data_IF_760297521228
#
_entry.id   IF_760297521228
#
_cell.length_a   1.000
_cell.length_b   1.000
_cell.length_c   1.000
_cell.angle_alpha   90.00
_cell.angle_beta   90.00
_cell.angle_gamma   90.00
#
_symmetry.space_group_name_H-M   'P 1'
#
loop_
_entity.id
_entity.type
_entity.pdbx_description
1 polymer ?
#
# COMPACT_ATOMS: atom_id res chain seq x y z
N UNK A 1 -42.63 56.72 15.79
CA UNK A 1 -43.70 55.91 16.04
C UNK A 1 -43.07 54.52 15.65
N UNK A 2 -42.70 53.71 16.71
CA UNK A 2 -42.43 52.28 16.58
C UNK A 2 -43.48 51.28 16.70
N UNK A 3 -44.03 50.47 15.85
CA UNK A 3 -44.56 49.27 15.62
C UNK A 3 -44.02 47.98 15.86
N UNK A 4 -43.93 48.18 17.70
CA UNK A 4 -43.64 46.81 17.56
C UNK A 4 -44.17 45.50 16.77
N UNK A 5 -43.63 44.54 16.50
CA UNK A 5 -43.58 43.59 15.84
C UNK A 5 -43.86 42.21 16.92
N UNK A 6 -45.17 41.95 16.89
CA UNK A 6 -45.84 41.25 17.87
C UNK A 6 -45.59 39.39 17.18
N UNK A 7 -44.84 38.93 17.65
CA UNK A 7 -44.45 37.44 17.51
C UNK A 7 -45.13 36.70 17.92
N UNK A 8 -46.59 35.86 17.26
CA UNK A 8 -47.22 35.30 17.51
C UNK A 8 -46.66 33.72 17.86
N UNK A 9 -46.49 33.15 19.32
CA UNK A 9 -45.48 32.37 19.55
C UNK A 9 -46.34 31.06 18.98
N UNK A 10 -45.43 30.69 18.02
CA UNK A 10 -45.66 28.78 17.54
C UNK A 10 -46.09 27.89 18.83
N UNK A 11 -47.54 27.22 18.59
CA UNK A 11 -47.41 26.19 20.01
C UNK A 11 -46.66 25.01 19.86
N UNK A 12 -46.08 24.59 20.85
CA UNK A 12 -45.14 23.19 21.08
C UNK A 12 -45.02 22.19 19.74
N UNK A 13 -47.08 22.27 19.56
CA UNK A 13 -47.44 21.02 18.75
C UNK A 13 -47.05 21.35 17.12
N UNK A 14 -47.09 22.82 16.69
CA UNK A 14 -46.68 23.35 15.39
C UNK A 14 -45.36 23.31 15.20
N UNK A 15 -44.54 23.44 15.69
CA UNK A 15 -42.79 23.43 16.09
C UNK A 15 -42.59 21.80 15.79
N UNK A 16 -43.16 20.51 16.50
CA UNK A 16 -43.14 19.37 16.37
C UNK A 16 -43.27 18.97 15.02
N UNK A 17 -44.47 19.40 14.45
CA UNK A 17 -44.61 18.50 12.80
C UNK A 17 -43.68 19.54 11.88
N UNK A 18 -43.65 20.62 11.69
CA UNK A 18 -42.19 21.62 11.33
C UNK A 18 -40.90 20.58 11.21
N UNK A 19 -40.70 20.32 12.09
CA UNK A 19 -39.23 19.38 12.51
C UNK A 19 -39.58 18.13 11.96
N UNK A 20 -40.73 17.57 11.97
CA UNK A 20 -41.03 16.39 11.61
C UNK A 20 -40.68 16.01 10.12
N UNK A 21 -41.41 16.97 9.54
CA UNK A 21 -41.42 17.24 8.42
C UNK A 21 -40.34 17.73 7.38
N UNK A 22 -39.52 18.49 7.98
CA UNK A 22 -38.10 18.99 7.85
C UNK A 22 -37.17 18.07 7.53
N UNK A 23 -37.14 17.13 8.68
CA UNK A 23 -36.38 15.28 8.79
C UNK A 23 -36.94 14.68 8.17
N UNK A 24 -38.06 14.17 7.27
CA UNK A 24 -38.77 13.72 6.55
C UNK A 24 -37.87 14.53 4.81
N UNK A 25 -37.76 15.35 4.88
CA UNK A 25 -37.57 15.87 3.53
C UNK A 25 -36.00 15.54 3.47
N UNK A 26 -35.41 16.24 4.56
CA UNK A 26 -33.75 15.49 4.20
C UNK A 26 -33.55 13.98 3.95
N UNK A 27 -34.41 13.10 4.62
CA UNK A 27 -33.92 12.05 4.46
C UNK A 27 -34.16 11.57 3.46
N UNK A 28 -35.34 12.23 2.37
CA UNK A 28 -35.76 11.63 0.68
C UNK A 28 -34.77 12.10 0.00
N UNK A 29 -33.88 13.23 0.68
CA UNK A 29 -33.18 13.96 -0.76
C UNK A 29 -31.85 12.86 -0.94
N UNK A 30 -31.28 12.18 0.07
CA UNK A 30 -30.21 11.29 0.34
C UNK A 30 -30.32 9.74 -0.67
N UNK A 31 -31.29 9.80 -0.87
CA UNK A 31 -31.95 8.41 -1.65
C UNK A 31 -31.46 8.36 -3.06
N UNK A 32 -31.94 9.12 -3.97
CA UNK A 32 -31.33 8.85 -5.38
C UNK A 32 -30.58 9.69 -6.06
N UNK A 33 -29.51 9.62 -5.73
CA UNK A 33 -28.55 10.14 -6.75
C UNK A 33 -28.25 9.00 -7.12
N UNK A 34 -28.73 8.30 -8.32
CA UNK A 34 -27.93 7.58 -9.28
C UNK A 34 -27.72 8.41 -10.75
N UNK A 35 -26.29 8.50 -10.59
CA UNK A 35 -25.94 8.95 -11.99
C UNK A 35 -26.20 8.42 -13.20
N UNK A 36 -27.49 9.31 -13.72
CA UNK A 36 -27.77 8.62 -15.41
C UNK A 36 -26.37 9.00 -15.85
N UNK A 37 -25.67 7.60 -16.42
CA UNK A 37 -24.83 7.62 -17.58
C UNK A 37 -25.99 7.50 -18.73
N UNK A 38 -25.30 8.41 -19.45
CA UNK A 38 -25.50 8.47 -21.04
C UNK A 38 -25.73 7.46 -21.50
N UNK A 39 -26.19 6.45 -22.30
CA UNK A 39 -26.16 5.15 -23.20
C UNK A 39 -24.79 5.59 -24.23
N UNK A 40 -23.70 4.67 -24.30
CA UNK A 40 -22.73 4.93 -25.23
C UNK A 40 -23.49 3.69 -26.57
N UNK A 41 -24.04 4.54 -27.50
CA UNK A 41 -24.87 4.01 -28.47
C UNK A 41 -23.68 3.10 -29.14
N UNK A 42 -23.67 2.30 -29.44
CA UNK A 42 -22.61 0.95 -30.44
C UNK A 42 -23.31 0.34 -31.30
N UNK A 43 -23.14 0.55 -32.95
CA UNK A 43 -23.85 -0.25 -33.84
C UNK A 43 -24.15 -2.03 -33.42
N UNK A 44 -24.84 -2.37 -34.21
CA UNK A 44 -24.58 -3.30 -33.66
C UNK A 44 -23.61 -4.63 -34.72
N UNK A 45 -23.62 -4.30 -35.87
CA UNK A 45 -22.35 -4.66 -36.89
C UNK A 45 -20.91 -4.07 -35.86
N UNK A 46 -20.54 -3.44 -34.99
CA UNK A 46 -19.43 -2.96 -34.48
C UNK A 46 -19.66 -3.76 -32.81
N UNK A 47 -20.59 -3.79 -32.36
CA UNK A 47 -21.08 -4.94 -31.45
C UNK A 47 -20.76 -6.19 -31.94
N UNK A 48 -20.97 -6.62 -32.81
CA UNK A 48 -20.91 -7.89 -33.65
C UNK A 48 -19.42 -8.56 -33.52
N UNK A 49 -18.37 -7.58 -33.96
CA UNK A 49 -17.11 -7.70 -34.11
C UNK A 49 -16.56 -9.00 -32.65
N UNK A 50 -16.28 -9.92 -33.17
CA UNK A 50 -15.07 -10.87 -32.18
C UNK A 50 -13.85 -10.82 -32.44
N UNK A 51 -12.96 -10.66 -30.83
CA UNK A 51 -11.84 -10.60 -30.64
C UNK A 51 -11.13 -11.54 -31.94
N UNK A 52 -9.98 -10.94 -33.14
CA UNK A 52 -9.39 -12.07 -33.27
C UNK A 52 -8.27 -12.70 -32.65
N UNK A 53 -7.78 -12.12 -31.95
CA UNK A 53 -6.80 -11.87 -31.23
C UNK A 53 -7.10 -13.35 -30.11
N UNK A 54 -6.05 -14.13 -30.03
CA UNK A 54 -6.53 -15.56 -28.75
C UNK A 54 -5.74 -14.95 -27.94
N UNK A 55 -6.65 -15.39 -26.59
CA UNK A 55 -6.66 -15.10 -25.41
C UNK A 55 -5.14 -16.05 -24.64
N UNK A 56 -3.92 -15.78 -25.12
CA UNK A 56 -2.53 -15.56 -25.13
C UNK A 56 -1.70 -15.17 -24.06
N UNK A 57 -0.78 -15.42 -23.34
CA UNK A 57 0.25 -14.73 -22.16
C UNK A 57 0.94 -13.34 -23.02
N UNK A 58 1.44 -13.92 -23.81
CA UNK A 58 1.79 -12.81 -24.82
C UNK A 58 0.81 -11.19 -25.29
N UNK A 59 -0.20 -12.17 -25.51
CA UNK A 59 -0.99 -10.86 -25.80
C UNK A 59 -2.00 -10.45 -24.79
N UNK A 60 -1.72 -11.18 -23.81
CA UNK A 60 -2.14 -10.45 -22.32
C UNK A 60 -1.34 -9.38 -21.30
N UNK A 61 -0.03 -9.68 -21.89
CA UNK A 61 0.83 -8.72 -21.39
C UNK A 61 1.10 -7.43 -22.04
N UNK A 62 0.71 -7.43 -23.28
CA UNK A 62 0.55 -6.02 -24.32
C UNK A 62 -0.38 -5.35 -23.70
N UNK A 63 -1.78 -6.13 -23.53
CA UNK A 63 -3.00 -5.14 -23.21
C UNK A 63 -2.67 -5.22 -21.70
N UNK A 64 -1.74 -5.32 -20.58
CA UNK A 64 -1.65 -5.15 -19.60
C UNK A 64 -0.58 -3.54 -18.80
N UNK A 65 0.25 -4.15 -20.25
CA UNK A 65 1.39 -2.67 -20.09
C UNK A 65 0.34 -1.50 -20.73
N UNK A 66 -0.28 -1.65 -21.71
CA UNK A 66 -0.76 -0.99 -22.68
C UNK A 66 -2.46 -0.02 -21.06
N UNK A 67 -2.46 -1.04 -21.06
CA UNK A 67 -3.63 -0.57 -19.68
C UNK A 67 -3.04 0.38 -18.26
N UNK A 68 -2.00 -0.52 -17.96
CA UNK A 68 -1.29 0.83 -16.87
C UNK A 68 -0.37 1.89 -17.41
N UNK A 69 0.05 2.18 -18.60
CA UNK A 69 0.40 3.04 -18.93
C UNK A 69 -0.63 4.20 -19.65
N UNK A 70 -1.44 3.93 -19.92
CA UNK A 70 -3.13 4.70 -20.68
C UNK A 70 -4.08 5.03 -20.31
N UNK A 71 -4.46 3.85 -19.30
CA UNK A 71 -5.79 3.94 -18.76
C UNK A 71 -6.00 3.86 -17.82
N UNK A 72 -5.26 3.64 -16.74
CA UNK A 72 -5.20 3.40 -14.93
C UNK A 72 -5.70 5.14 -14.68
N UNK A 73 -4.56 5.70 -15.35
CA UNK A 73 -5.03 7.12 -15.06
C UNK A 73 -6.22 7.91 -14.79
N UNK A 74 -7.45 7.20 -15.46
CA UNK A 74 -8.34 7.65 -14.78
C UNK A 74 -9.92 6.45 -14.63
N UNK A 75 -9.06 5.40 -14.98
CA UNK A 75 -10.37 4.10 -14.72
C UNK A 75 -9.33 3.55 -13.29
N UNK A 76 -8.69 3.86 -12.68
CA UNK A 76 -7.82 3.19 -11.64
C UNK A 76 -7.20 2.22 -11.81
N UNK A 77 -6.11 1.31 -10.81
CA UNK A 77 -5.08 0.70 -10.83
C UNK A 77 -6.11 -0.72 -11.08
N UNK A 78 -7.07 -0.67 -10.31
CA UNK A 78 -7.93 -1.76 -10.15
C UNK A 78 -9.04 -1.77 -10.76
N UNK A 79 -8.94 -0.82 -12.08
CA UNK A 79 -10.11 -0.63 -13.05
C UNK A 79 -11.48 -0.51 -12.40
N UNK A 80 -11.49 0.17 -11.27
CA UNK A 80 -12.84 0.88 -10.50
C UNK A 80 -13.40 1.76 -10.84
N UNK A 81 -13.28 2.57 -11.94
CA UNK A 81 -13.40 3.92 -12.02
C UNK A 81 -12.53 5.02 -11.40
N UNK A 82 -11.90 4.50 -10.10
CA UNK A 82 -11.56 5.53 -9.37
C UNK A 82 -9.87 5.81 -9.36
N UNK A 83 -9.60 6.34 -10.88
CA UNK A 83 -8.83 7.18 -11.07
C UNK A 83 -8.75 8.84 -11.01
N UNK A 84 -7.65 9.13 -11.54
CA UNK A 84 -7.66 10.55 -11.10
C UNK A 84 -9.14 11.56 -11.82
N UNK A 85 -9.15 11.30 -12.70
CA UNK A 85 -10.32 11.41 -13.20
C UNK A 85 -11.65 10.25 -13.57
N UNK A 86 -12.68 10.68 -12.73
CA UNK A 86 -14.01 10.09 -12.15
C UNK A 86 -14.76 8.93 -13.76
N UNK A 87 -14.72 8.09 -13.61
CA UNK A 87 -14.25 7.37 -15.02
C UNK A 87 -15.88 6.03 -14.72
N UNK A 88 -16.07 5.06 -15.22
CA UNK A 88 -16.64 4.07 -15.19
C UNK A 88 -15.77 3.07 -14.51
N UNK A 89 -16.27 2.07 -13.72
CA UNK A 89 -15.22 0.75 -13.20
C UNK A 89 -15.83 -0.19 -14.47
N UNK A 90 -14.63 -1.04 -15.11
CA UNK A 90 -14.43 -1.67 -15.43
C UNK A 90 -14.59 -3.45 -15.26
N UNK A 91 -14.44 -3.40 -14.33
CA UNK A 91 -15.02 -4.86 -13.56
C UNK A 91 -16.22 -5.13 -12.81
N UNK A 92 -17.17 -3.61 -13.39
CA UNK A 92 -18.41 -3.88 -12.89
C UNK A 92 -19.48 -4.91 -14.01
N UNK A 93 -20.39 -5.41 -13.05
CA UNK A 93 -21.15 -6.28 -13.98
C UNK A 93 -22.23 -5.75 -15.78
N UNK A 94 -22.16 -4.69 -15.36
CA UNK A 94 -22.63 -3.68 -16.80
C UNK A 94 -21.43 -3.79 -17.38
N UNK A 95 -20.54 -3.35 -17.37
CA UNK A 95 -19.22 -2.94 -18.10
C UNK A 95 -19.10 -4.74 -18.72
N UNK A 96 -19.04 -5.64 -17.86
CA UNK A 96 -18.30 -6.76 -18.33
C UNK A 96 -19.74 -7.69 -19.13
N UNK A 97 -20.99 -7.34 -18.98
CA UNK A 97 -21.79 -7.84 -20.29
C UNK A 97 -22.19 -7.48 -21.64
N UNK A 98 -21.00 -6.55 -21.59
CA UNK A 98 -20.87 -5.66 -23.19
C UNK A 98 -20.18 -6.60 -23.80
N UNK A 99 -20.78 -6.55 -25.07
CA UNK A 99 -19.69 -7.60 -26.54
C UNK A 99 -18.70 -7.40 -26.52
N UNK A 100 -17.45 -7.95 -26.58
CA UNK A 100 -16.43 -7.37 -27.39
C UNK A 100 -15.88 -6.56 -27.87
N UNK A 101 -16.58 -6.61 -29.73
CA UNK A 101 -16.50 -5.43 -30.40
C UNK A 101 -17.33 -4.24 -29.84
N UNK A 102 -18.28 -4.20 -28.81
CA UNK A 102 -18.36 -3.24 -28.04
C UNK A 102 -17.71 -2.47 -27.15
N UNK A 103 -16.62 -2.80 -26.83
CA UNK A 103 -15.63 -2.16 -25.70
C UNK A 103 -14.16 -1.95 -26.83
N UNK A 104 -14.02 -2.55 -28.18
CA UNK A 104 -12.85 -2.33 -28.90
C UNK A 104 -13.52 -0.94 -29.50
N UNK A 105 -15.01 -1.24 -30.11
CA UNK A 105 -15.26 0.03 -29.92
C UNK A 105 -15.06 1.82 -29.50
N UNK A 106 -15.40 1.54 -28.40
CA UNK A 106 -15.32 2.57 -27.40
C UNK A 106 -13.75 3.19 -26.83
N UNK A 107 -12.82 1.79 -27.11
CA UNK A 107 -11.26 2.57 -26.49
C UNK A 107 -10.97 2.82 -27.92
N UNK A 108 -11.41 2.25 -29.68
CA UNK A 108 -10.96 3.08 -30.71
C UNK A 108 -11.90 4.36 -30.78
N UNK A 109 -12.85 4.66 -30.54
CA UNK A 109 -13.47 6.04 -30.73
C UNK A 109 -13.60 6.74 -29.57
N UNK A 110 -13.44 6.25 -28.86
CA UNK A 110 -13.55 7.86 -27.31
C UNK A 110 -15.06 8.04 -26.70
N UNK A 111 -14.88 9.03 -26.54
CA UNK A 111 -16.49 9.79 -25.77
C UNK A 111 -16.18 10.95 -24.65
N UNK A 112 -16.69 12.16 -24.72
CA UNK A 112 -16.73 13.34 -23.55
C UNK A 112 -15.00 13.42 -23.47
N UNK A 113 -14.96 12.53 -22.15
CA UNK A 113 -13.34 12.96 -21.65
C UNK A 113 -12.45 12.01 -22.27
N UNK A 114 -12.88 10.89 -22.37
CA UNK A 114 -12.27 9.66 -22.69
C UNK A 114 -11.74 10.05 -24.28
N UNK A 115 -10.52 9.97 -24.57
CA UNK A 115 -10.18 10.50 -26.10
C UNK A 115 -9.89 9.03 -26.80
N UNK A 116 -10.00 9.48 -28.13
CA UNK A 116 -10.07 8.22 -28.79
C UNK A 116 -8.78 7.80 -28.88
N UNK A 117 -8.62 6.39 -29.30
CA UNK A 117 -7.24 6.01 -29.04
C UNK A 117 -6.75 5.41 -31.09
N UNK A 118 -7.92 5.04 -31.54
CA UNK A 118 -7.58 5.10 -33.03
C UNK A 118 -6.18 6.35 -33.61
N UNK A 119 -5.42 5.40 -34.13
CA UNK A 119 -4.33 5.72 -34.58
C UNK A 119 -3.30 5.94 -33.35
N UNK A 120 -3.43 5.98 -32.21
CA UNK A 120 -2.18 5.85 -31.26
C UNK A 120 -1.93 4.52 -30.48
N UNK A 121 -2.87 3.15 -30.43
CA UNK A 121 -2.73 2.22 -30.70
C UNK A 121 -2.78 1.27 -31.76
N UNK A 122 -2.31 0.33 -32.19
CA UNK A 122 -3.10 -0.47 -33.77
C UNK A 122 -4.16 -1.05 -32.41
N UNK A 123 -4.52 -1.84 -33.87
CA UNK A 123 -6.12 -2.60 -33.49
C UNK A 123 -5.49 -4.00 -32.62
N UNK A 124 -4.73 -4.49 -33.36
CA UNK A 124 -4.48 -5.84 -32.25
C UNK A 124 -4.16 -5.45 -30.64
N UNK A 125 -3.36 -4.32 -30.71
CA UNK A 125 -3.21 -3.84 -29.21
C UNK A 125 -4.42 -3.06 -28.36
N UNK A 126 -5.32 -2.90 -29.51
CA UNK A 126 -6.78 -2.15 -28.75
C UNK A 126 -7.17 -3.56 -28.21
N UNK A 127 -7.63 -4.82 -29.51
CA UNK A 127 -7.93 -6.13 -29.05
C UNK A 127 -7.31 -6.98 -27.74
N UNK A 128 -6.03 -6.63 -27.34
CA UNK A 128 -5.39 -7.40 -26.39
C UNK A 128 -5.88 -6.49 -24.96
N UNK A 129 -5.88 -5.45 -24.99
CA UNK A 129 -6.35 -4.28 -23.96
C UNK A 129 -8.02 -5.06 -23.51
N UNK A 130 -9.01 -5.87 -24.59
CA UNK A 130 -10.13 -6.06 -24.21
C UNK A 130 -10.03 -7.07 -23.55
N UNK A 131 -9.14 -8.32 -24.48
CA UNK A 131 -8.52 -9.71 -23.33
C UNK A 131 -8.55 -9.61 -22.38
N UNK A 132 -7.61 -8.20 -22.11
CA UNK A 132 -6.58 -7.98 -20.50
C UNK A 132 -8.23 -7.29 -19.55
N UNK A 133 -8.71 -6.92 -20.13
CA UNK A 133 -10.80 -6.09 -19.43
C UNK A 133 -10.73 -7.27 -18.80
N UNK A 134 -10.82 -8.73 -19.53
CA UNK A 134 -11.67 -9.81 -19.42
C UNK A 134 -11.21 -11.09 -18.19
N UNK A 135 -9.95 -11.24 -18.61
CA UNK A 135 -9.38 -11.66 -17.76
C UNK A 135 -9.03 -11.04 -15.96
N UNK A 136 -8.80 -10.05 -15.67
CA UNK A 136 -9.38 -9.05 -15.04
C UNK A 136 -10.69 -9.48 -13.36
N UNK A 137 -11.52 -9.98 -14.46
CA UNK A 137 -12.75 -10.56 -13.40
C UNK A 137 -12.73 -11.79 -13.64
N UNK A 138 -12.53 -12.38 -14.77
CA UNK A 138 -12.58 -13.71 -15.18
C UNK A 138 -11.69 -14.36 -15.68
N UNK A 139 -10.70 -14.82 -14.19
CA UNK A 139 -9.36 -15.50 -14.31
C UNK A 139 -9.61 -17.29 -15.11
N UNK A 140 -10.82 -17.47 -14.67
CA UNK A 140 -10.72 -18.60 -15.70
C UNK A 140 -10.68 -19.02 -16.78
N UNK A 141 -10.46 -18.08 -18.00
CA UNK A 141 -9.81 -17.58 -18.89
C UNK A 141 -8.66 -17.72 -19.34
N UNK A 142 -7.66 -17.54 -18.03
CA UNK A 142 -6.38 -17.50 -17.97
C UNK A 142 -6.05 -18.95 -19.19
N UNK A 143 -4.86 -19.21 -19.49
CA UNK A 143 -4.34 -20.46 -19.47
C UNK A 143 -3.93 -20.54 -18.35
N UNK A 144 -3.57 -22.18 -18.23
CA UNK A 144 -2.88 -22.39 -16.84
C UNK A 144 -1.57 -22.28 -16.78
N UNK A 145 -1.50 -21.39 -15.91
CA UNK A 145 0.16 -20.51 -15.32
C UNK A 145 0.63 -21.69 -15.44
N UNK A 146 2.60 -21.17 -16.15
CA UNK A 146 3.64 -22.55 -16.14
C UNK A 146 4.23 -22.08 -14.79
N UNK A 147 4.29 -23.42 -14.57
CA UNK A 147 5.34 -23.39 -13.21
C UNK A 147 6.92 -23.17 -13.04
N UNK A 148 7.20 -22.42 -12.32
CA UNK A 148 8.50 -21.56 -12.56
C UNK A 148 9.33 -21.73 -11.53
N UNK A 149 10.37 -22.39 -12.03
CA UNK A 149 11.59 -22.75 -10.67
C UNK A 149 12.51 -21.73 -10.50
N UNK A 150 12.95 -20.98 -10.02
CA UNK A 150 14.23 -20.01 -9.52
C UNK A 150 15.31 -20.49 -8.93
N UNK A 151 16.22 -20.15 -9.28
CA UNK A 151 17.97 -20.89 -8.98
C UNK A 151 18.43 -19.76 -8.98
N UNK A 152 19.29 -19.79 -7.68
CA UNK A 152 20.30 -18.36 -7.50
C UNK A 152 21.59 -18.67 -7.59
N UNK A 153 22.12 -18.03 -8.54
CA UNK A 153 24.12 -18.27 -8.39
C UNK A 153 24.01 -16.78 -7.44
N UNK A 154 25.40 -17.00 -7.29
CA UNK A 154 26.23 -15.92 -6.77
C UNK A 154 27.76 -15.72 -7.56
N UNK A 155 27.98 -14.47 -7.83
CA UNK A 155 29.31 -14.10 -8.26
C UNK A 155 29.98 -13.96 -6.64
N UNK A 156 31.33 -14.34 -6.40
CA UNK A 156 32.11 -13.93 -5.44
C UNK A 156 32.99 -12.70 -6.13
N UNK A 157 33.55 -12.54 -6.99
CA UNK A 157 34.36 -11.20 -7.51
C UNK A 157 33.72 -10.06 -7.56
N UNK A 158 32.57 -10.22 -7.98
CA UNK A 158 31.66 -8.81 -7.97
C UNK A 158 30.30 -9.69 -7.28
N UNK A 159 30.07 -9.05 -6.12
CA UNK A 159 28.62 -9.15 -5.47
C UNK A 159 27.59 -8.86 -6.27
N UNK A 160 27.23 -9.92 -6.64
CA UNK A 160 25.99 -10.16 -7.71
C UNK A 160 25.30 -11.53 -8.01
N UNK A 161 24.35 -11.38 -7.93
CA UNK A 161 23.28 -12.17 -8.05
C UNK A 161 22.51 -12.03 -9.49
N UNK A 162 22.20 -13.49 -9.78
CA UNK A 162 22.34 -14.06 -10.95
C UNK A 162 20.97 -14.87 -10.92
N UNK A 163 19.75 -14.76 -11.18
CA UNK A 163 18.21 -15.48 -10.68
C UNK A 163 18.77 -16.26 -12.52
N UNK A 164 18.38 -17.56 -12.33
CA UNK A 164 17.51 -18.46 -13.13
C UNK A 164 16.44 -18.66 -13.28
N UNK A 165 15.74 -18.79 -14.50
CA UNK A 165 14.35 -19.22 -14.61
C UNK A 165 14.02 -20.13 -15.32
N UNK A 166 13.75 -21.64 -15.33
CA UNK A 166 13.40 -22.24 -15.73
C UNK A 166 12.19 -23.12 -15.79
N UNK A 167 11.56 -23.67 -16.68
CA UNK A 167 10.48 -24.70 -16.14
C UNK A 167 10.70 -25.42 -15.25
N UNK A 168 9.72 -25.69 -14.15
CA UNK A 168 9.45 -26.72 -13.39
C UNK A 168 9.72 -28.60 -13.81
N UNK A 169 9.14 -28.56 -15.14
CA UNK A 169 9.82 -29.59 -15.78
C UNK A 169 11.03 -30.11 -16.31
N UNK A 170 11.11 -31.30 -15.84
CA UNK A 170 12.68 -32.31 -16.15
C UNK A 170 13.46 -31.68 -16.76
N UNK A 171 13.15 -30.97 -17.90
CA UNK A 171 13.77 -30.56 -18.95
C UNK A 171 14.38 -29.28 -18.69
N UNK A 172 14.36 -28.62 -17.53
CA UNK A 172 14.68 -27.30 -16.96
C UNK A 172 14.98 -26.01 -18.36
N UNK A 173 13.69 -26.27 -19.20
CA UNK A 173 13.70 -24.90 -20.56
C UNK A 173 13.80 -23.70 -19.91
N UNK A 174 14.95 -22.99 -20.27
CA UNK A 174 15.00 -21.19 -20.00
C UNK A 174 13.87 -20.52 -20.80
N UNK A 175 12.97 -19.80 -19.47
CA UNK A 175 12.06 -18.93 -19.67
C UNK A 175 12.68 -17.44 -20.34
N UNK A 176 12.17 -16.84 -21.38
CA UNK A 176 13.40 -15.47 -21.93
C UNK A 176 11.19 -14.72 -20.78
N UNK A 177 12.07 -13.43 -21.24
CA UNK A 177 10.71 -12.32 -20.92
C UNK A 177 10.27 -12.06 -19.19
N UNK A 178 10.61 -12.85 -18.69
CA UNK A 178 10.20 -13.25 -17.26
C UNK A 178 10.92 -11.75 -16.12
N UNK A 179 9.95 -11.05 -15.96
CA UNK A 179 10.11 -10.32 -14.64
C UNK A 179 10.28 -10.86 -13.32
N UNK A 180 11.62 -10.48 -12.85
CA UNK A 180 12.08 -10.75 -11.91
C UNK A 180 12.51 -10.10 -10.85
N UNK A 181 12.14 -9.69 -9.63
CA UNK A 181 12.40 -8.75 -8.65
C UNK A 181 13.49 -9.49 -7.80
N UNK A 182 14.28 -8.61 -7.34
CA UNK A 182 15.13 -8.88 -5.76
C UNK A 182 15.12 -7.83 -4.60
N UNK A 183 15.33 -8.42 -4.01
CA UNK A 183 15.01 -7.75 -2.56
C UNK A 183 16.25 -8.51 -1.62
N UNK A 184 16.37 -7.62 -0.43
CA UNK A 184 16.99 -8.03 0.64
C UNK A 184 16.54 -7.83 1.87
N UNK A 185 16.19 -8.94 2.27
CA UNK A 185 15.48 -9.00 3.78
C UNK A 185 15.68 -8.31 4.93
N UNK A 186 14.96 -7.17 5.34
CA UNK A 186 15.42 -6.42 6.76
C UNK A 186 14.69 -6.55 7.62
N UNK A 187 14.89 -6.44 8.76
CA UNK A 187 13.97 -6.33 9.36
C UNK A 187 12.43 -5.94 9.63
N UNK A 188 12.29 -4.70 8.46
CA UNK A 188 11.27 -4.05 8.63
C UNK A 188 10.11 -4.65 7.02
N UNK A 189 10.41 -5.58 6.10
CA UNK A 189 10.62 -5.63 5.35
C UNK A 189 10.96 -6.09 4.31
N UNK A 190 10.79 -5.70 3.09
CA UNK A 190 11.84 -6.17 1.77
C UNK A 190 12.51 -5.07 1.07
N UNK A 191 13.77 -4.90 1.14
CA UNK A 191 14.10 -3.60 0.08
C UNK A 191 14.78 -4.34 -1.20
N UNK A 192 13.75 -3.51 -1.93
CA UNK A 192 13.99 -3.62 -3.07
C UNK A 192 15.67 -3.04 -3.58
N UNK A 193 16.29 -4.63 -4.63
CA UNK A 193 17.25 -4.00 -5.38
C UNK A 193 17.53 -4.12 -6.83
N UNK A 194 18.08 -3.20 -7.70
CA UNK A 194 18.30 -3.54 -9.53
C UNK A 194 17.13 -2.15 -9.59
N UNK A 195 16.69 -2.67 -11.29
CA UNK A 195 15.98 -2.19 -11.92
C UNK A 195 14.53 -1.86 -11.28
N UNK A 196 13.67 -1.72 -11.79
CA UNK A 196 12.32 -1.31 -11.46
C UNK A 196 11.33 -2.54 -11.84
N UNK A 197 11.81 -3.51 -13.08
CA UNK A 197 11.54 -4.10 -14.10
C UNK A 197 13.38 -4.82 -14.41
N UNK A 198 13.28 -6.22 -14.22
CA UNK A 198 14.55 -6.88 -14.48
C UNK A 198 14.06 -8.44 -15.59
N UNK A 199 13.92 -7.62 -16.69
CA UNK A 199 13.58 -9.22 -17.63
C UNK A 199 14.35 -10.27 -17.71
N UNK A 200 13.90 -11.81 -18.15
CA UNK A 200 15.27 -12.29 -18.54
C UNK A 200 15.24 -12.12 -20.13
N UNK A 201 16.72 -12.92 -19.85
CA UNK A 201 16.98 -12.93 -21.73
C UNK A 201 16.87 -14.21 -22.11
N UNK A 202 16.94 -14.51 -23.33
CA UNK A 202 16.87 -15.76 -24.12
C UNK A 202 17.47 -16.80 -23.41
N UNK A 203 18.28 -16.61 -22.88
CA UNK A 203 18.99 -17.41 -21.37
C UNK A 203 18.19 -17.69 -20.18
N UNK A 204 17.23 -16.91 -20.15
CA UNK A 204 16.51 -17.07 -18.75
C UNK A 204 17.10 -16.71 -17.53
N UNK A 205 18.07 -15.77 -17.92
CA UNK A 205 18.97 -15.22 -16.65
C UNK A 205 18.69 -13.54 -16.39
N UNK A 206 18.81 -13.24 -15.26
CA UNK A 206 18.82 -11.93 -14.99
C UNK A 206 19.85 -11.63 -13.96
N UNK A 207 20.79 -10.49 -13.80
CA UNK A 207 21.92 -10.33 -13.13
C UNK A 207 21.76 -8.94 -12.59
N UNK A 208 21.72 -8.75 -11.45
CA UNK A 208 21.83 -8.03 -10.33
C UNK A 208 22.89 -7.24 -9.55
N UNK A 209 23.69 -6.53 -9.76
CA UNK A 209 24.96 -6.25 -8.78
C UNK A 209 24.54 -5.73 -7.55
N UNK A 210 24.95 -6.41 -5.95
CA UNK A 210 24.89 -6.39 -4.83
C UNK A 210 24.83 -4.65 -4.31
N UNK A 211 24.08 -4.07 -3.86
CA UNK A 211 24.78 -2.62 -3.43
C UNK A 211 25.88 -2.70 -2.00
N UNK A 212 26.48 -1.63 -2.09
CA UNK A 212 27.53 -1.46 -1.24
C UNK A 212 27.12 -0.95 0.28
N UNK A 213 27.30 -1.16 1.22
CA UNK A 213 27.03 -0.70 2.37
C UNK A 213 25.99 -1.40 3.19
N UNK A 214 25.47 -2.17 2.54
CA UNK A 214 24.61 -2.94 3.48
C UNK A 214 24.85 -3.65 4.70
N UNK A 215 24.37 -3.11 5.99
CA UNK A 215 23.76 -3.59 6.98
C UNK A 215 23.60 -4.90 7.55
N UNK A 216 24.41 -5.93 7.34
CA UNK A 216 24.05 -7.10 7.98
C UNK A 216 23.81 -7.40 8.91
N UNK A 217 22.74 -8.80 9.34
CA UNK A 217 22.95 -9.51 10.76
C UNK A 217 24.38 -8.73 12.02
N UNK A 218 24.29 -9.66 12.91
CA UNK A 218 25.47 -9.65 14.39
C UNK A 218 26.67 -10.37 13.52
N UNK A 219 26.64 -11.25 12.53
CA UNK A 219 27.76 -11.99 11.58
C UNK A 219 27.78 -11.22 10.36
N UNK A 220 27.17 -10.39 10.07
CA UNK A 220 27.71 -9.92 8.37
C UNK A 220 26.46 -10.37 7.39
N UNK A 221 25.68 -11.08 7.83
CA UNK A 221 25.25 -11.78 7.01
C UNK A 221 23.66 -11.22 6.30
N UNK A 222 23.60 -11.60 5.21
CA UNK A 222 22.21 -11.17 4.76
C UNK A 222 21.53 -11.92 3.30
N UNK A 223 20.05 -11.73 3.66
CA UNK A 223 19.14 -12.75 3.12
C UNK A 223 18.68 -11.93 1.95
N UNK A 224 19.38 -12.34 0.67
CA UNK A 224 19.08 -11.97 -0.50
C UNK A 224 17.68 -12.89 -1.03
N UNK A 225 16.89 -12.23 -2.26
CA UNK A 225 15.56 -12.85 -2.14
C UNK A 225 15.43 -12.44 -3.60
N UNK A 226 14.73 -13.40 -4.92
CA UNK A 226 14.78 -12.91 -6.04
C UNK A 226 13.17 -14.07 -5.91
N UNK A 227 12.62 -13.04 -6.74
CA UNK A 227 10.54 -13.50 -6.42
C UNK A 227 10.36 -13.13 -8.42
N UNK A 228 9.37 -14.03 -8.25
CA UNK A 228 8.57 -13.50 -9.96
C UNK A 228 7.35 -13.50 -9.00
N UNK A 229 6.74 -12.55 -9.74
CA UNK A 229 5.77 -11.86 -8.68
C UNK A 229 4.07 -11.16 -9.62
N UNK A 230 3.21 -11.42 -9.32
CA UNK A 230 2.13 -10.44 -10.26
C UNK A 230 2.41 -10.48 -11.77
N UNK A 231 2.25 -11.65 -12.20
CA UNK A 231 2.68 -12.38 -13.34
C UNK A 231 1.18 -12.82 -13.83
N UNK A 232 0.92 -12.91 -15.05
CA UNK A 232 -0.43 -13.96 -15.31
C UNK A 232 0.48 -14.99 -16.27
N UNK A 233 1.61 -14.82 -16.76
CA UNK A 233 2.11 -15.86 -17.34
C UNK A 233 2.81 -17.33 -16.75
N UNK A 234 2.71 -16.55 -15.47
CA UNK A 234 3.51 -18.20 -14.51
C UNK A 234 3.16 -17.59 -13.02
N UNK A 235 2.91 -18.86 -12.06
CA UNK A 235 3.03 -18.81 -10.82
C UNK A 235 4.01 -18.00 -10.37
N UNK A 236 3.71 -17.32 -9.11
CA UNK A 236 4.00 -16.73 -7.82
C UNK A 236 5.24 -17.90 -7.63
N UNK A 237 7.20 -16.96 -7.63
CA UNK A 237 8.04 -17.98 -7.07
C UNK A 237 8.99 -17.55 -5.92
N UNK A 238 9.73 -17.61 -4.87
CA UNK A 238 10.54 -17.32 -4.44
C UNK A 238 11.82 -18.11 -4.26
N UNK A 239 12.69 -17.53 -4.41
CA UNK A 239 14.11 -18.15 -3.71
C UNK A 239 14.41 -16.93 -2.93
N UNK A 240 15.10 -18.05 -1.80
CA UNK A 240 15.95 -16.96 -0.76
C UNK A 240 17.31 -17.48 -0.54
N UNK A 241 18.05 -16.94 -0.72
CA UNK A 241 19.53 -17.25 -0.33
C UNK A 241 20.62 -16.29 0.54
N UNK A 242 21.37 -16.93 1.85
CA UNK A 242 21.87 -16.32 2.92
C UNK A 242 23.15 -15.92 2.23
N UNK A 243 23.72 -14.84 2.64
CA UNK A 243 25.48 -14.14 1.72
C UNK A 243 25.79 -13.52 2.78
N UNK A 244 27.34 -14.09 3.25
CA UNK A 244 27.72 -12.61 4.26
C UNK A 244 28.65 -11.73 3.43
N UNK A 245 27.65 -10.84 2.86
CA UNK A 245 27.92 -9.81 2.38
C UNK A 245 27.99 -8.75 2.73
N UNK A 246 27.27 -8.53 3.72
CA UNK A 246 26.63 -6.92 4.59
C UNK A 246 28.11 -6.77 5.56
N UNK A 247 28.01 -5.58 6.05
CA UNK A 247 28.76 -5.41 7.08
C UNK A 247 28.05 -5.41 8.19
N UNK A 248 29.35 -5.86 9.50
CA UNK A 248 28.86 -6.58 10.57
C UNK A 248 27.83 -5.05 11.19
N UNK A 249 26.69 -5.77 11.88
CA UNK A 249 26.02 -4.27 12.66
C UNK A 249 26.71 -4.46 13.87
N UNK A 250 27.51 -3.52 13.77
CA UNK A 250 27.97 -2.96 14.85
C UNK A 250 26.72 -2.32 16.18
N UNK A 251 26.60 -3.28 16.98
CA UNK A 251 25.72 -3.25 18.18
C UNK A 251 26.06 -1.99 19.43
N UNK A 252 26.03 -1.13 19.10
CA UNK A 252 26.47 -0.07 20.43
C UNK A 252 25.43 -0.28 21.49
N UNK A 253 25.54 -1.98 21.99
CA UNK A 253 24.58 -2.03 23.07
C UNK A 253 26.03 -1.91 24.13
N UNK A 254 27.41 -1.33 23.92
CA UNK A 254 28.24 -0.67 25.20
C UNK A 254 27.72 0.92 25.35
N UNK A 255 27.11 1.46 24.43
CA UNK A 255 26.92 3.05 24.32
C UNK A 255 25.36 3.03 25.93
N UNK A 256 24.65 2.27 25.48
CA UNK A 256 23.29 2.03 26.29
C UNK A 256 23.66 1.15 27.62
N UNK A 257 24.93 1.01 27.90
CA UNK A 257 25.68 -0.02 29.16
C UNK A 257 26.36 1.14 30.00
N UNK A 258 26.25 2.41 30.01
CA UNK A 258 27.20 3.75 30.12
C UNK A 258 26.27 4.25 30.99
N UNK A 259 26.62 4.87 32.19
CA UNK A 259 25.43 5.92 32.83
C UNK A 259 25.49 7.28 32.28
N UNK A 260 24.50 7.05 31.16
CA UNK A 260 23.91 8.55 30.21
C UNK A 260 22.61 8.47 30.50
N UNK A 261 22.14 9.60 29.66
CA UNK A 261 20.72 10.19 29.70
C UNK A 261 19.77 9.32 28.86
N UNK A 262 20.37 8.40 28.26
CA UNK A 262 19.75 7.54 26.93
C UNK A 262 20.18 5.90 27.36
N UNK A 263 20.86 5.79 28.89
CA UNK A 263 21.10 4.30 29.02
C UNK A 263 19.69 3.69 29.34
N UNK A 264 20.15 2.50 29.98
CA UNK A 264 18.74 1.36 31.00
C UNK A 264 18.76 2.37 32.24
N UNK A 265 17.69 1.81 32.34
CA UNK A 265 17.13 2.32 33.93
C UNK A 265 18.02 2.09 35.03
N UNK A 266 18.66 1.08 35.13
CA UNK A 266 19.75 0.50 36.18
C UNK A 266 20.87 1.52 35.56
N UNK A 267 21.33 2.12 35.06
CA UNK A 267 21.99 2.99 34.27
C UNK A 267 21.82 4.83 34.47
N UNK A 268 21.49 4.91 34.95
CA UNK A 268 20.86 6.37 35.44
C UNK A 268 22.44 7.21 35.72
N UNK A 269 22.50 8.14 35.85
CA UNK A 269 23.63 9.30 35.58
C UNK A 269 23.37 9.39 37.34
N UNK A 270 24.67 9.48 37.62
CA UNK A 270 24.80 9.37 39.36
C UNK A 270 24.22 10.69 39.97
N UNK A 271 24.94 12.02 39.29
CA UNK A 271 24.09 13.32 39.38
C UNK A 271 22.74 13.51 39.74
N UNK A 272 21.66 12.72 38.42
CA UNK A 272 20.64 12.60 38.25
C UNK A 272 20.31 12.12 39.50
N UNK A 273 20.14 10.68 39.91
CA UNK A 273 20.17 10.13 41.31
C UNK A 273 20.35 11.01 42.10
N UNK A 274 21.43 11.54 42.38
CA UNK A 274 21.73 12.43 43.71
C UNK A 274 20.81 13.61 43.31
N UNK A 275 20.43 14.55 42.40
CA UNK A 275 19.38 15.46 42.80
C UNK A 275 17.74 14.98 42.94
N UNK A 276 17.71 14.07 42.18
CA UNK A 276 16.36 13.48 43.10
C UNK A 276 15.93 12.97 44.28
N UNK A 277 16.99 12.40 44.67
CA UNK A 277 16.85 11.75 45.93
C UNK A 277 16.79 12.82 46.98
N UNK A 278 17.75 14.21 46.68
CA UNK A 278 18.15 14.97 47.11
C UNK A 278 16.60 15.98 47.75
N UNK A 279 15.66 16.32 46.28
CA UNK A 279 14.73 16.86 46.16
C UNK A 279 13.43 16.32 47.36
N UNK A 280 13.62 14.80 47.32
CA UNK A 280 12.87 13.76 48.42
C UNK A 280 13.92 13.52 49.46
N UNK A 281 14.68 14.26 50.00
CA UNK A 281 15.69 14.75 51.27
C UNK A 281 14.75 15.77 51.51
N UNK A 282 14.91 17.09 50.93
CA UNK A 282 14.74 18.46 50.95
C UNK A 282 12.92 18.07 52.00
N UNK A 283 12.00 17.68 51.33
CA UNK A 283 10.45 17.33 51.17
C UNK A 283 10.33 16.43 52.48
N UNK A 284 11.22 15.72 52.55
CA UNK A 284 11.60 15.30 53.96
C UNK A 284 11.54 15.70 55.14
N UNK A 285 12.60 16.85 54.85
CA UNK A 285 13.24 17.76 55.55
C UNK A 285 12.15 18.40 56.34
N UNK A 286 11.34 19.35 55.23
CA UNK A 286 10.49 20.39 55.85
C UNK A 286 9.21 19.71 56.37
N UNK A 287 8.58 18.90 56.04
CA UNK A 287 7.70 17.46 56.48
C UNK A 287 8.19 17.79 58.51
N UNK A 288 9.55 17.02 58.94
CA UNK A 288 9.78 16.98 60.03
C UNK A 288 9.99 18.27 60.52
N UNK A 289 10.47 19.52 59.89
CA UNK A 289 10.25 20.46 60.38
C UNK A 289 9.45 21.43 61.20
N UNK A 290 8.20 20.93 59.80
CA UNK A 290 6.93 21.78 60.44
C UNK A 290 6.69 20.59 61.58
N UNK A 291 6.49 19.25 61.63
CA UNK A 291 5.99 18.55 62.72
C UNK A 291 7.05 18.74 63.99
N UNK A 292 8.30 18.77 63.93
CA UNK A 292 8.92 19.34 65.49
C UNK A 292 8.81 20.48 65.82
N UNK A 293 8.29 21.79 65.24
CA UNK A 293 7.74 23.20 65.30
C UNK A 293 6.30 22.75 66.23
N UNK A 294 5.16 21.81 65.71
CA UNK A 294 4.31 21.62 66.40
C UNK A 294 4.27 21.41 67.50
N UNK A 295 5.03 19.99 67.55
CA UNK A 295 5.39 19.79 68.85
C UNK A 295 5.79 20.36 69.89
N UNK A 296 6.88 21.59 69.52
CA UNK A 296 7.48 23.00 70.37
C UNK A 296 6.71 23.73 71.07
N UNK A 297 5.19 24.10 70.08
CA UNK A 297 4.43 24.98 70.48
C UNK A 297 3.03 23.98 71.13
N UNK A 298 2.85 22.73 70.80
CA UNK A 298 2.24 22.07 72.07
C UNK A 298 2.61 21.77 73.65
N UNK A 299 4.47 22.05 73.55
CA UNK A 299 4.77 22.08 74.67
C UNK A 299 4.93 23.53 75.13
N UNK A 300 4.88 24.51 74.78
CA UNK A 300 4.69 25.64 74.62
C UNK A 300 3.49 26.02 75.62
N UNK A 301 2.43 26.19 74.70
CA UNK A 301 1.38 26.45 74.61
C UNK A 301 0.62 25.89 76.29
N UNK A 302 1.08 24.42 76.63
CA UNK A 302 0.56 23.74 77.87
C UNK A 302 0.91 24.75 79.05
N UNK A 303 2.09 25.20 78.88
CA UNK A 303 2.76 26.40 79.96
C UNK A 303 1.40 27.25 79.90
N UNK A 304 0.93 28.01 79.71
CA UNK A 304 -0.02 28.96 79.33
C UNK A 304 -1.30 28.76 79.80
N UNK A 305 -1.63 27.42 79.97
CA UNK A 305 -2.82 26.91 80.12
C UNK A 305 -3.17 26.72 82.06
N UNK A 306 -1.86 26.94 82.81
CA UNK A 306 -1.59 26.30 83.76
C UNK A 306 -1.89 27.15 84.52
N UNK A 307 -1.78 28.77 84.53
CA UNK A 307 -2.07 30.04 85.00
C UNK A 307 -3.44 29.98 85.39
#
# INVERSE_FOLDING_TARGET
>A
MNKAFRMKSLTTRKMVKITLLISIILLTCTQNAKSQVKPWPVSAEDAGKINPIPVELKNLGIGRNIFTRTCVACHGAKADGKGLIPSASLIDETFQKQSDGSIFFKINTGRDKMPPFKGMLKEDEIWSVVNYLRILVNRSALPPAKDVNLEISTGEEIKSITAYVHSADSAKLPFPEVDVHFYIKRDFGLMRIGELSNYTGADGKVKVVFPEKIIGDKEGNVTVLAKVEDNFLYNNSEMAVERKWGEQMVTEDEKFNQRALWGSRDKSPVWLLLLANGIIVGIWGVIFYVIYNLFRIKKTGKIFIKE
#
